data_IF_589302351427
#
_entry.id   IF_589302351427
#
_cell.length_a   1.000
_cell.length_b   1.000
_cell.length_c   1.000
_cell.angle_alpha   90.00
_cell.angle_beta   90.00
_cell.angle_gamma   90.00
#
_symmetry.space_group_name_H-M   'P 1'
#
loop_
_entity.id
_entity.type
_entity.pdbx_description
1 polymer ?
#
# COMPACT_ATOMS: atom_id res chain seq x y z
N UNK A 1 12.10 11.67 -2.12
CA UNK A 1 10.76 11.78 -1.53
C UNK A 1 10.71 11.91 -0.10
N UNK A 2 9.79 12.80 0.80
CA UNK A 2 9.78 12.59 2.32
C UNK A 2 8.79 10.67 2.18
N UNK A 3 9.14 9.98 3.31
CA UNK A 3 8.05 9.19 3.44
C UNK A 3 6.68 9.45 3.36
N UNK A 4 6.01 10.15 3.63
CA UNK A 4 4.82 10.50 4.03
C UNK A 4 4.42 11.00 2.76
N UNK A 5 5.16 11.55 1.27
CA UNK A 5 4.57 12.00 -0.04
C UNK A 5 4.88 10.17 -0.59
N UNK A 6 5.71 9.34 -0.38
CA UNK A 6 5.98 7.98 -1.05
C UNK A 6 4.27 7.64 -0.85
N UNK A 7 4.06 7.38 0.64
CA UNK A 7 2.60 6.54 0.75
C UNK A 7 1.64 7.56 0.32
N UNK A 8 1.59 8.96 0.31
CA UNK A 8 -0.05 9.47 -0.56
C UNK A 8 0.05 9.13 -2.13
N UNK A 9 1.62 9.10 -2.99
CA UNK A 9 1.28 8.72 -4.32
C UNK A 9 1.11 7.00 -4.36
N UNK A 10 1.36 6.08 -3.52
CA UNK A 10 1.28 4.98 -3.43
C UNK A 10 -0.54 5.05 -3.23
N UNK A 11 -0.95 5.67 -2.30
CA UNK A 11 -2.35 5.18 -2.16
C UNK A 11 -2.92 6.00 -3.48
N UNK A 12 -2.89 6.59 -4.14
CA UNK A 12 -3.51 7.76 -5.49
C UNK A 12 -2.99 6.64 -6.29
N UNK A 13 -2.28 5.92 -6.58
CA UNK A 13 -1.62 5.15 -7.43
C UNK A 13 -2.70 4.12 -7.87
N UNK A 14 -2.76 2.92 -6.37
CA UNK A 14 -3.67 2.35 -5.87
C UNK A 14 -5.28 2.41 -6.17
N UNK A 15 -5.49 3.29 -5.45
CA UNK A 15 -6.82 3.59 -5.66
C UNK A 15 -7.63 3.87 -7.52
N UNK A 16 -6.85 4.31 -8.06
CA UNK A 16 -6.83 4.47 -9.54
C UNK A 16 -6.98 2.74 -10.15
N UNK A 17 -5.89 2.13 -10.20
CA UNK A 17 -6.00 0.86 -10.79
C UNK A 17 -6.40 -0.02 -10.42
N UNK A 18 -7.12 -0.28 -8.65
CA UNK A 18 -7.62 -1.36 -7.94
C UNK A 18 -5.88 -2.80 -7.74
N UNK A 19 -5.50 -2.78 -8.75
CA UNK A 19 -3.97 -3.43 -8.32
C UNK A 19 -3.48 -2.94 -9.58
N UNK A 20 -1.78 -2.80 -8.85
CA UNK A 20 -0.61 -2.91 -9.57
C UNK A 20 0.65 -4.10 -8.48
N UNK A 21 1.40 -4.10 -9.81
CA UNK A 21 2.79 -4.33 -9.19
C UNK A 21 3.59 -3.44 -8.47
N UNK A 22 4.69 -4.33 -8.08
CA UNK A 22 5.76 -3.20 -7.49
C UNK A 22 6.36 -2.19 -8.85
N UNK A 23 6.96 -2.57 -9.36
CA UNK A 23 6.73 -1.91 -11.03
C UNK A 23 6.28 -0.86 -11.93
N UNK A 24 4.76 -1.41 -11.69
CA UNK A 24 4.48 -0.69 -12.08
C UNK A 24 3.80 0.79 -11.58
N UNK A 25 4.20 0.53 -9.96
CA UNK A 25 3.84 1.79 -8.78
C UNK A 25 5.03 2.29 -9.28
N UNK A 26 6.58 1.79 -9.64
CA UNK A 26 7.74 2.72 -9.49
C UNK A 26 7.37 3.69 -10.69
N UNK A 27 7.10 3.09 -11.91
CA UNK A 27 6.60 3.67 -12.63
C UNK A 27 5.93 4.86 -12.99
N UNK A 28 5.14 4.89 -12.00
CA UNK A 28 3.92 6.22 -11.88
C UNK A 28 4.52 7.04 -10.71
N UNK A 29 5.59 6.72 -9.73
CA UNK A 29 5.47 7.77 -8.61
C UNK A 29 6.97 7.88 -8.74
N UNK A 30 7.98 7.74 -9.59
CA UNK A 30 8.89 8.07 -9.80
C UNK A 30 10.03 8.37 -8.49
N UNK A 31 10.07 6.92 -7.79
CA UNK A 31 11.11 6.92 -6.45
C UNK A 31 11.53 6.45 -6.54
N UNK A 32 13.02 6.03 -5.73
CA UNK A 32 13.33 4.97 -5.84
C UNK A 32 13.09 4.01 -5.47
N UNK A 33 13.46 2.40 -5.92
CA UNK A 33 12.69 1.12 -5.94
C UNK A 33 12.92 0.67 -4.33
N UNK A 34 13.98 1.02 -3.76
CA UNK A 34 14.07 0.36 -2.06
C UNK A 34 13.41 0.89 -1.16
N UNK A 35 12.96 2.60 -1.00
CA UNK A 35 12.38 3.86 -0.67
C UNK A 35 10.60 2.84 -1.03
N UNK A 36 10.36 2.40 -2.21
CA UNK A 36 8.95 2.41 -2.59
C UNK A 36 8.59 0.74 -1.80
N UNK A 37 9.25 -0.44 -2.02
CA UNK A 37 9.71 -1.41 -1.70
C UNK A 37 9.30 -1.62 -0.05
N UNK A 38 10.72 -0.64 0.84
CA UNK A 38 10.47 -0.21 1.86
C UNK A 38 9.21 0.19 2.56
N UNK A 39 8.14 0.96 1.96
CA UNK A 39 7.39 2.07 2.83
C UNK A 39 6.23 0.88 1.90
N UNK A 40 5.90 0.51 1.19
CA UNK A 40 4.92 -0.77 0.95
C UNK A 40 5.02 -1.62 1.82
N UNK A 41 6.42 -2.33 2.06
CA UNK A 41 5.61 -3.53 3.00
C UNK A 41 5.66 -3.42 4.43
N UNK A 42 5.95 -1.57 4.75
CA UNK A 42 5.85 -0.98 6.10
C UNK A 42 4.21 -1.02 6.34
N UNK A 43 3.11 -0.99 4.87
CA UNK A 43 2.14 -0.51 5.05
C UNK A 43 1.07 -1.54 4.52
N UNK A 44 1.15 -2.83 4.38
CA UNK A 44 0.55 -3.91 4.23
C UNK A 44 0.07 -4.19 5.71
N UNK A 45 -1.18 -4.38 5.44
CA UNK A 45 -2.09 -4.96 6.87
C UNK A 45 -1.89 -6.60 7.25
N UNK A 46 -1.63 -6.50 8.41
CA UNK A 46 -1.39 -7.84 8.84
C UNK A 46 -1.22 -7.53 10.36
N UNK A 47 -1.25 -8.76 10.59
CA UNK A 47 -1.61 -8.81 12.11
C UNK A 47 -0.71 -8.24 13.17
N UNK A 48 0.17 -8.17 12.59
CA UNK A 48 1.31 -6.72 13.09
C UNK A 48 0.89 -5.50 12.97
N UNK A 49 0.72 -5.52 11.68
CA UNK A 49 0.22 -4.11 11.36
C UNK A 49 -1.26 -3.75 11.09
N UNK A 50 -2.15 -3.67 11.90
CA UNK A 50 -3.51 -3.84 11.45
C UNK A 50 -4.16 -2.33 10.77
N UNK A 51 -3.47 -1.64 11.18
CA UNK A 51 -3.44 0.00 10.47
C UNK A 51 -2.62 -0.02 9.10
N UNK A 52 -2.30 -1.18 8.18
CA UNK A 52 -1.96 -0.90 6.61
C UNK A 52 -2.68 -0.89 5.92
N UNK A 53 -2.66 -0.03 5.02
CA UNK A 53 -3.78 0.56 3.87
C UNK A 53 -3.51 -0.09 2.70
N UNK A 54 -2.48 -0.98 2.77
CA UNK A 54 -1.72 -2.23 1.52
C UNK A 54 -2.43 -3.43 1.81
N UNK A 55 -2.92 -4.30 0.62
CA UNK A 55 -3.37 -5.60 0.71
C UNK A 55 -2.16 -6.27 -0.74
N UNK A 56 -1.41 -7.02 0.18
CA UNK A 56 -0.69 -7.56 -0.84
C UNK A 56 -1.27 -9.02 -1.57
N UNK A 57 -1.26 -9.48 -2.96
CA UNK A 57 -1.42 -10.47 -3.45
C UNK A 57 -0.47 -11.03 -3.56
N UNK A 58 0.50 -12.16 -3.18
CA UNK A 58 1.45 -13.27 -3.12
C UNK A 58 1.19 -14.59 -3.72
N UNK A 59 0.46 -14.76 -4.41
CA UNK A 59 -0.21 -15.54 -5.18
C UNK A 59 0.36 -15.68 -6.26
N UNK A 60 0.39 -14.56 -6.94
CA UNK A 60 1.26 -14.64 -8.24
C UNK A 60 2.30 -13.61 -8.50
N UNK A 61 3.24 -13.91 -9.26
CA UNK A 61 4.47 -13.46 -9.71
C UNK A 61 4.78 -12.76 -10.81
N UNK A 62 4.44 -11.57 -10.95
CA UNK A 62 5.09 -10.73 -9.60
C UNK A 62 3.74 -10.38 -8.27
N UNK A 63 3.86 -10.17 -7.39
CA UNK A 63 3.09 -9.62 -6.09
C UNK A 63 2.57 -8.66 -6.28
N UNK A 64 0.96 -8.78 -6.63
CA UNK A 64 -0.20 -7.31 -6.99
C UNK A 64 0.02 -6.41 -5.74
N UNK A 65 -0.31 -5.20 -5.54
CA UNK A 65 -0.87 -4.56 -4.29
C UNK A 65 -1.70 -3.83 -4.65
N UNK A 66 -2.63 -3.59 -3.57
CA UNK A 66 -4.07 -3.20 -3.62
C UNK A 66 -4.61 -2.65 -2.47
N UNK A 67 -5.58 -1.34 -2.31
CA UNK A 67 -6.00 -0.74 -1.07
C UNK A 67 -6.67 -1.60 -0.19
N UNK A 68 -6.49 -1.67 1.11
CA UNK A 68 -7.49 -2.30 1.59
C UNK A 68 -9.08 -1.94 1.69
N UNK A 69 -9.94 -2.30 1.62
CA UNK A 69 -11.05 -1.43 1.35
C UNK A 69 -11.22 -1.21 2.94
N UNK A 70 -12.24 0.27 2.66
CA UNK A 70 -12.26 0.86 4.06
C UNK A 70 -13.72 0.67 4.54
N UNK A 71 -13.61 -0.49 5.06
CA UNK A 71 -15.07 -1.23 6.24
C UNK A 71 -15.12 -0.94 7.39
N UNK A 72 -16.04 -0.95 8.00
CA UNK A 72 -16.41 -0.21 9.15
C UNK A 72 -15.26 -1.11 10.22
N UNK A 73 -15.13 -2.19 10.26
CA UNK A 73 -14.49 -2.85 11.18
C UNK A 73 -12.73 -1.87 10.60
N UNK A 74 -12.52 -1.91 9.82
CA UNK A 74 -11.04 -0.44 9.93
C UNK A 74 -11.40 0.60 10.22
N UNK A 75 -12.42 1.18 9.78
CA UNK A 75 -12.79 2.76 10.74
C UNK A 75 -13.20 2.37 12.18
N UNK A 76 -14.02 1.25 12.37
CA UNK A 76 -14.30 1.07 14.25
C UNK A 76 -12.99 0.88 14.85
N UNK A 77 -12.05 0.37 14.50
CA UNK A 77 -10.33 0.20 15.02
C UNK A 77 -9.40 1.25 15.27
N UNK A 78 -9.79 2.44 13.85
CA UNK A 78 -8.63 3.20 13.95
C UNK A 78 -9.15 4.93 14.70
N UNK A 79 -10.68 4.72 15.29
CA UNK A 79 -11.44 5.77 15.55
C UNK A 79 -10.80 4.77 17.31
N UNK A 80 -11.14 3.85 17.61
CA UNK A 80 -10.62 3.25 19.11
C UNK A 80 -8.68 3.07 19.55
N UNK A 81 -7.73 3.09 18.36
CA UNK A 81 -6.50 2.84 19.15
C UNK A 81 -6.00 3.97 19.08
#
# INVERSE_FOLDING_TARGET
MSKPDIEKNIFLCLTKTASATLDEIELKIKCEKDDLAKTIQSNIKNKSNPLGFILEDNKTTPNHYSIEPTNYDTIHTQIHN
#
